data_IF_062966698573
#
_entry.id   IF_062966698573
#
_cell.length_a   1.000
_cell.length_b   1.000
_cell.length_c   1.000
_cell.angle_alpha   90.00
_cell.angle_beta   90.00
_cell.angle_gamma   90.00
#
_symmetry.space_group_name_H-M   'P 1'
#
loop_
_entity.id
_entity.type
_entity.pdbx_description
1 polymer ?
#
# COMPACT_ATOMS: atom_id res chain seq x y z
N UNK A 1 15.40 -0.68 -6.51
CA UNK A 1 14.70 0.50 -5.73
C UNK A 1 14.56 0.57 -4.47
N UNK A 2 14.61 1.62 -3.69
CA UNK A 2 14.14 1.46 -2.43
C UNK A 2 12.98 2.53 -1.92
N UNK A 3 12.07 1.97 -1.01
CA UNK A 3 10.69 2.48 -1.01
C UNK A 3 11.32 2.59 0.97
N UNK A 4 10.94 3.84 1.16
CA UNK A 4 11.05 4.20 2.80
C UNK A 4 9.75 5.05 3.40
N UNK A 5 9.06 4.39 4.43
CA UNK A 5 8.30 4.21 4.48
C UNK A 5 7.61 4.94 5.92
N UNK A 6 6.91 5.67 6.37
CA UNK A 6 7.05 5.83 7.72
C UNK A 6 5.42 5.34 8.00
N UNK A 7 5.64 4.61 9.30
CA UNK A 7 3.94 3.93 9.59
C UNK A 7 2.97 4.40 9.67
N UNK A 8 2.67 6.07 10.33
CA UNK A 8 2.40 6.76 10.85
C UNK A 8 1.55 7.49 9.90
N UNK A 9 1.99 7.51 8.27
CA UNK A 9 1.47 8.21 6.88
C UNK A 9 2.15 6.89 5.89
N UNK A 10 1.75 5.92 6.42
CA UNK A 10 2.13 4.61 5.63
C UNK A 10 1.28 4.50 4.09
N UNK A 11 -0.03 4.83 3.74
CA UNK A 11 -0.66 4.89 2.90
C UNK A 11 0.22 6.07 1.93
N UNK A 12 -0.16 7.73 2.47
CA UNK A 12 0.86 8.40 1.54
C UNK A 12 1.69 8.33 1.23
N UNK A 13 3.01 7.87 1.68
CA UNK A 13 4.17 7.93 1.87
C UNK A 13 4.17 7.20 0.30
N UNK A 14 3.66 5.88 0.54
CA UNK A 14 3.32 4.90 -0.38
C UNK A 14 2.90 5.39 -1.75
N UNK A 15 1.93 5.94 -1.99
CA UNK A 15 1.16 6.59 -2.85
C UNK A 15 2.08 7.38 -3.82
N UNK A 16 2.80 8.36 -2.54
CA UNK A 16 4.07 9.48 -3.37
C UNK A 16 4.99 8.89 -4.42
N UNK A 17 5.37 7.64 -3.32
CA UNK A 17 6.59 6.64 -4.16
C UNK A 17 6.38 5.99 -5.31
N UNK A 18 5.37 5.51 -5.29
CA UNK A 18 4.61 4.77 -6.60
C UNK A 18 4.37 5.52 -8.02
N UNK A 19 3.71 6.76 -7.22
CA UNK A 19 3.06 7.63 -8.24
C UNK A 19 4.84 8.43 -9.02
N UNK A 20 5.26 8.86 -7.98
CA UNK A 20 7.11 9.18 -8.67
C UNK A 20 7.21 8.54 -10.05
N UNK A 21 7.21 7.10 -9.86
CA UNK A 21 7.89 5.85 -10.63
C UNK A 21 7.34 6.24 -12.44
N UNK A 22 8.93 5.60 -12.97
CA UNK A 22 8.74 5.54 -14.22
C UNK A 22 7.96 4.06 -14.42
N UNK A 23 7.61 3.71 -15.40
CA UNK A 23 6.92 2.12 -15.90
C UNK A 23 8.19 1.04 -15.86
N UNK A 24 8.90 1.92 -15.98
CA UNK A 24 10.18 0.79 -16.24
C UNK A 24 11.02 0.58 -14.78
N UNK A 25 10.88 1.40 -13.63
CA UNK A 25 11.04 1.45 -12.63
C UNK A 25 10.31 0.84 -11.61
N UNK A 26 8.93 0.86 -11.81
CA UNK A 26 7.69 -0.44 -11.29
C UNK A 26 7.59 -1.53 -11.49
N UNK A 27 8.88 -2.00 -12.39
CA UNK A 27 9.19 -3.67 -12.98
C UNK A 27 10.48 -3.60 -12.05
N UNK A 28 11.42 -3.12 -11.48
CA UNK A 28 12.34 -4.07 -10.38
C UNK A 28 11.78 -4.41 -9.44
N UNK A 29 12.81 -4.66 -9.22
CA UNK A 29 12.76 -5.56 -7.65
C UNK A 29 13.08 -4.26 -6.19
N UNK A 30 12.20 -4.02 -5.77
CA UNK A 30 11.99 -3.27 -3.91
C UNK A 30 12.09 -3.44 -3.39
N UNK A 31 13.04 -2.85 -2.60
CA UNK A 31 13.25 -2.86 -1.41
C UNK A 31 12.95 -1.96 -0.17
N UNK A 32 11.58 -2.75 0.38
CA UNK A 32 11.01 -1.81 1.85
C UNK A 32 11.39 -1.77 3.49
N UNK A 33 12.15 -0.29 3.49
CA UNK A 33 12.26 0.19 4.74
C UNK A 33 11.59 0.85 5.43
N UNK A 34 11.06 0.63 6.69
CA UNK A 34 10.07 1.62 7.36
C UNK A 34 11.09 2.26 8.37
N UNK A 35 11.14 3.28 8.35
CA UNK A 35 11.85 4.48 8.91
C UNK A 35 11.68 4.55 10.29
N UNK A 36 13.00 4.08 10.86
CA UNK A 36 13.68 3.96 12.51
C UNK A 36 13.58 2.60 12.58
N UNK A 37 13.54 1.41 11.81
CA UNK A 37 13.56 0.18 12.20
C UNK A 37 14.27 -0.75 11.90
N UNK A 38 14.84 -1.74 12.35
CA UNK A 38 15.96 -2.68 11.73
C UNK A 38 15.64 -3.57 10.85
N UNK A 39 15.52 -3.51 9.61
CA UNK A 39 15.43 -4.32 8.28
C UNK A 39 15.94 -5.46 8.55
N UNK A 40 15.93 -6.20 9.01
CA UNK A 40 16.71 -7.38 9.06
C UNK A 40 16.04 -8.90 7.69
N UNK A 41 14.54 -8.63 7.88
CA UNK A 41 14.04 -9.84 6.96
C UNK A 41 13.43 -8.65 5.56
N UNK A 42 14.10 -8.70 4.26
CA UNK A 42 14.01 -8.32 3.43
C UNK A 42 12.12 -8.59 2.66
N UNK A 43 12.39 -9.94 3.01
CA UNK A 43 10.93 -10.58 2.05
C UNK A 43 10.28 -10.16 3.17
N UNK A 44 10.14 -10.38 4.28
CA UNK A 44 9.13 -10.41 5.52
C UNK A 44 8.59 -8.67 5.20
N UNK A 45 9.52 -7.83 5.49
CA UNK A 45 9.01 -6.25 5.15
C UNK A 45 8.45 -6.41 3.73
N UNK A 46 8.39 -7.05 2.85
CA UNK A 46 7.87 -6.75 1.68
C UNK A 46 6.47 -7.46 1.36
N UNK A 47 6.43 -8.57 2.68
CA UNK A 47 4.84 -8.80 2.86
C UNK A 47 4.03 -8.40 3.75
N UNK A 48 4.59 -7.52 4.90
CA UNK A 48 3.98 -6.81 5.43
C UNK A 48 3.63 -5.73 4.99
N UNK A 49 4.83 -4.60 4.07
CA UNK A 49 3.77 -3.57 3.42
C UNK A 49 2.62 -3.71 2.86
N UNK A 50 2.59 -4.95 1.60
CA UNK A 50 1.72 -4.85 1.14
C UNK A 50 0.93 -5.39 1.59
N UNK A 51 0.31 -6.01 2.86
CA UNK A 51 -0.37 -6.12 3.68
C UNK A 51 -0.96 -4.83 4.11
N UNK A 52 -0.12 -4.23 4.82
CA UNK A 52 -0.76 -3.00 5.95
C UNK A 52 -1.67 -1.65 4.58
N UNK A 53 -0.82 -1.91 3.31
CA UNK A 53 -1.53 -1.15 2.33
C UNK A 53 -2.48 -1.45 2.15
N UNK A 54 -2.44 -2.71 1.78
CA UNK A 54 -4.19 -2.91 1.26
C UNK A 54 -5.37 -2.69 2.30
N UNK A 55 -4.81 -2.94 3.75
CA UNK A 55 -6.15 -2.69 4.49
C UNK A 55 -5.84 -1.32 5.10
N UNK A 56 -5.18 -0.98 4.61
CA UNK A 56 -5.61 1.31 4.96
C UNK A 56 -6.34 1.31 2.87
N UNK A 57 -6.03 0.50 2.11
CA UNK A 57 -6.86 0.88 0.91
C UNK A 57 -8.44 0.72 1.11
N UNK A 58 -8.31 -0.36 1.87
CA UNK A 58 -9.52 -1.24 1.77
C UNK A 58 -10.47 -0.59 3.56
N UNK A 59 -9.98 0.38 3.80
CA UNK A 59 -10.46 0.97 5.07
C UNK A 59 -12.03 1.80 4.73
N UNK A 60 -12.87 1.31 5.07
CA UNK A 60 -14.50 2.08 5.47
C UNK A 60 -14.23 3.28 5.52
N UNK A 61 -13.62 3.66 6.15
CA UNK A 61 -13.30 5.10 6.58
C UNK A 61 -12.34 6.25 5.88
N UNK A 62 -11.62 5.34 4.92
CA UNK A 62 -10.73 5.89 3.57
C UNK A 62 -11.96 6.34 2.85
N UNK A 63 -12.77 5.76 2.76
CA UNK A 63 -13.85 5.92 1.37
C UNK A 63 -13.77 5.58 -0.34
N UNK A 64 -12.44 5.31 -0.03
CA UNK A 64 -12.33 4.80 -1.75
C UNK A 64 -13.09 3.51 -2.10
N UNK A 65 -13.31 2.40 -0.80
CA UNK A 65 -14.06 0.66 -1.56
C UNK A 65 -14.81 0.62 -0.67
N UNK A 66 -16.26 0.01 -1.20
CA UNK A 66 -17.17 -0.33 0.01
C UNK A 66 -17.94 -1.84 -0.85
N UNK A 67 -17.91 -2.98 -0.13
CA UNK A 67 -18.65 -3.57 -0.30
C UNK A 67 -19.33 -3.67 -1.15
N UNK A 68 -19.95 -4.95 -2.56
CA UNK A 68 -20.42 -5.07 -3.56
C UNK A 68 -21.88 -5.53 -3.13
N UNK A 69 -22.77 -4.89 -3.47
CA UNK A 69 -24.08 -5.30 -3.43
C UNK A 69 -24.52 -6.70 -3.52
N UNK A 70 -23.58 -7.23 -4.34
CA UNK A 70 -24.70 -8.68 -5.20
C UNK A 70 -23.04 -9.84 -4.54
N UNK A 71 -22.31 -9.15 -3.76
CA UNK A 71 -21.63 -10.17 -2.96
C UNK A 71 -20.59 -10.02 -2.22
N UNK A 72 -21.07 -9.59 -1.02
CA UNK A 72 -20.32 -8.81 0.20
C UNK A 72 -18.45 -9.54 0.59
N UNK A 73 -18.66 -10.56 -0.44
CA UNK A 73 -17.16 -11.44 -0.31
C UNK A 73 -16.14 -10.36 -1.49
N UNK A 74 -16.97 -9.26 -2.24
CA UNK A 74 -16.25 -8.60 -3.26
C UNK A 74 -16.24 -7.10 -2.45
N UNK A 75 -15.17 -6.40 -2.88
CA UNK A 75 -15.17 -4.81 -3.14
C UNK A 75 -15.33 -4.39 -4.53
N UNK A 76 -16.07 -3.34 -4.29
CA UNK A 76 -16.71 -2.31 -5.68
C UNK A 76 -15.97 -0.51 -5.32
N UNK A 77 -15.26 -0.17 -6.51
CA UNK A 77 -15.16 1.17 -6.12
C UNK A 77 -16.42 2.01 -5.44
N UNK A 78 -16.43 2.86 -4.61
CA UNK A 78 -17.19 4.12 -3.76
C UNK A 78 -17.37 4.91 -4.71
N UNK A 79 -18.82 5.13 -5.22
CA UNK A 79 -19.47 6.26 -6.40
C UNK A 79 -19.48 7.16 -5.80
N UNK A 80 -18.96 7.43 -4.42
CA UNK A 80 -18.91 8.91 -3.82
C UNK A 80 -17.95 9.45 -3.58
N UNK A 81 -16.59 9.14 -3.60
CA UNK A 81 -15.34 9.26 -3.76
C UNK A 81 -14.78 10.28 -4.37
#
# INVERSE_FOLDING_TARGET
>A
MRMNVRRDHLLEDSVDAVMSLSRKDMRKLWRFEFIGEAGIDAGGLAREWFQLVTDEIFDPDMGFWQSSETNQMCMQINPAS
#
